data_IF_756893445877
#
_entry.id   IF_756893445877
#
_cell.length_a   1.000
_cell.length_b   1.000
_cell.length_c   1.000
_cell.angle_alpha   90.00
_cell.angle_beta   90.00
_cell.angle_gamma   90.00
#
_symmetry.space_group_name_H-M   'P 1'
#
loop_
_entity.id
_entity.type
_entity.pdbx_description
1 polymer ?
#
# COMPACT_ATOMS: atom_id res chain seq x y z
N UNK A 1 -4.43 -17.11 -5.71
CA UNK A 1 -3.53 -15.69 -5.17
C UNK A 1 -3.84 -16.03 -4.02
N UNK A 2 -2.27 -16.45 -3.47
CA UNK A 2 -2.04 -16.28 -1.98
C UNK A 2 -2.24 -14.52 -1.52
N UNK A 3 -3.04 -14.46 -0.66
CA UNK A 3 -3.53 -13.00 -0.01
C UNK A 3 -2.23 -12.92 1.14
N UNK A 4 -1.64 -11.82 1.27
CA UNK A 4 0.06 -11.54 1.80
C UNK A 4 -0.94 -11.63 3.23
N UNK A 5 -0.65 -12.64 4.05
CA UNK A 5 -1.24 -12.57 5.49
C UNK A 5 -0.95 -11.69 6.69
N UNK A 6 0.41 -10.83 6.20
CA UNK A 6 0.53 -9.86 7.29
C UNK A 6 -0.63 -8.51 7.35
N UNK A 7 -1.19 -8.27 6.26
CA UNK A 7 -1.87 -7.22 6.24
C UNK A 7 -3.55 -7.79 6.00
N UNK A 8 -3.81 -9.31 6.08
CA UNK A 8 -5.25 -10.02 6.56
C UNK A 8 -5.28 -10.02 8.43
N UNK A 9 -4.04 -9.41 8.74
CA UNK A 9 -4.14 -9.68 10.44
C UNK A 9 -4.66 -8.70 11.06
N UNK A 10 -4.44 -7.43 10.00
CA UNK A 10 -4.87 -5.91 10.14
C UNK A 10 -6.32 -5.27 9.74
N UNK A 11 -6.95 -6.96 8.83
CA UNK A 11 -8.49 -6.68 8.10
C UNK A 11 -9.03 -6.17 6.98
N UNK A 12 -7.25 -6.22 6.02
CA UNK A 12 -7.37 -5.39 4.82
C UNK A 12 -7.92 -6.76 3.62
N UNK A 13 -8.28 -7.42 4.22
CA UNK A 13 -8.53 -9.06 3.50
C UNK A 13 -9.56 -8.96 2.39
N UNK A 14 -10.85 -8.03 2.52
CA UNK A 14 -11.10 -8.04 1.44
C UNK A 14 -11.02 -6.74 0.53
N UNK A 15 -9.73 -6.12 1.09
CA UNK A 15 -8.88 -5.37 0.30
C UNK A 15 -8.37 -5.73 -0.34
N UNK A 16 -7.85 -5.12 -1.76
CA UNK A 16 -7.07 -6.00 -2.44
C UNK A 16 -5.18 -5.56 -2.12
N UNK A 17 -5.06 -6.77 -1.61
CA UNK A 17 -4.03 -6.81 -1.45
C UNK A 17 -3.16 -7.30 -2.57
N UNK A 18 -2.04 -6.38 -2.57
CA UNK A 18 -1.37 -7.45 -3.84
C UNK A 18 -0.05 -7.72 -3.20
N UNK A 19 0.50 -8.52 -3.94
CA UNK A 19 2.36 -9.51 -3.60
C UNK A 19 3.02 -8.66 -5.21
N UNK A 20 3.99 -8.66 -4.54
CA UNK A 20 4.85 -8.24 -6.11
C UNK A 20 5.01 -9.93 -7.09
N UNK A 21 6.01 -10.05 -7.74
CA UNK A 21 6.08 -11.22 -8.66
C UNK A 21 6.56 -12.53 -8.01
N UNK A 22 7.72 -12.13 -6.80
CA UNK A 22 8.79 -13.42 -5.95
C UNK A 22 7.68 -13.27 -4.98
N UNK A 23 6.13 -12.78 -4.42
CA UNK A 23 5.93 -12.07 -3.38
C UNK A 23 6.51 -12.10 -1.81
N UNK A 24 7.77 -12.05 -2.50
CA UNK A 24 8.55 -11.16 -1.27
C UNK A 24 8.15 -10.21 -0.26
N UNK A 25 7.58 -9.13 -1.28
CA UNK A 25 6.82 -7.81 -1.11
C UNK A 25 5.02 -7.82 -0.87
N UNK A 26 4.50 -7.07 -0.34
CA UNK A 26 3.03 -7.09 -0.34
C UNK A 26 2.91 -5.74 -0.20
N UNK A 27 1.35 -5.11 -0.51
CA UNK A 27 0.94 -3.80 -0.65
C UNK A 27 -0.07 -3.78 -0.27
N UNK A 28 -0.80 -2.67 -0.02
CA UNK A 28 -2.08 -2.21 0.68
C UNK A 28 -2.12 -0.84 0.62
N UNK A 29 -3.30 -0.24 0.09
CA UNK A 29 -2.92 1.62 -0.56
C UNK A 29 -4.19 1.80 0.85
N UNK A 30 -4.13 2.79 1.69
CA UNK A 30 -4.64 3.27 2.80
C UNK A 30 -5.32 4.77 2.20
N UNK A 31 -6.59 5.29 2.33
CA UNK A 31 -6.98 7.06 2.66
C UNK A 31 -7.07 7.39 4.01
N UNK A 32 -6.54 8.17 4.08
CA UNK A 32 -6.55 9.01 5.89
C UNK A 32 -7.31 10.63 4.89
N UNK A 33 -7.50 10.95 6.33
CA UNK A 33 -8.42 11.87 6.30
C UNK A 33 -8.05 12.91 7.62
N UNK A 34 -7.44 14.20 7.08
CA UNK A 34 -6.77 14.72 8.03
C UNK A 34 -7.53 16.18 8.15
N UNK A 35 -8.21 16.30 8.67
CA UNK A 35 -9.04 17.99 8.58
C UNK A 35 -8.05 19.03 8.90
N UNK A 36 -7.50 19.98 8.58
CA UNK A 36 -8.14 20.49 7.37
C UNK A 36 -7.15 20.44 6.40
N UNK A 37 -5.96 19.58 6.27
CA UNK A 37 -4.94 19.55 5.41
C UNK A 37 -5.92 18.81 3.83
N UNK A 38 -6.80 18.31 4.38
CA UNK A 38 -7.53 17.61 2.86
C UNK A 38 -7.72 15.47 3.13
N UNK A 39 -7.90 15.01 2.11
CA UNK A 39 -7.29 13.40 1.79
C UNK A 39 -6.10 13.14 1.22
N UNK A 40 -5.41 12.44 2.28
CA UNK A 40 -4.30 11.60 1.82
C UNK A 40 -3.99 10.19 1.57
N UNK A 41 -3.07 9.61 0.88
CA UNK A 41 -3.21 8.30 1.13
C UNK A 41 -1.83 7.88 1.45
N UNK A 42 -1.55 6.50 1.80
CA UNK A 42 -0.55 5.97 2.03
C UNK A 42 -0.43 4.53 1.69
N UNK A 43 0.69 4.73 0.49
CA UNK A 43 0.82 2.77 0.60
C UNK A 43 2.09 2.48 1.27
N UNK A 44 1.30 1.24 1.76
CA UNK A 44 1.98 0.36 3.00
C UNK A 44 2.67 -0.65 2.27
N UNK A 45 4.07 -1.01 2.14
CA UNK A 45 4.91 -1.98 1.59
C UNK A 45 5.31 -2.78 2.86
N UNK A 46 5.06 -4.04 3.00
CA UNK A 46 5.66 -5.05 4.10
C UNK A 46 6.48 -6.49 2.99
N UNK A 47 7.70 -6.06 3.69
CA UNK A 47 8.44 -7.24 3.02
C UNK A 47 8.53 -8.18 3.99
N UNK A 48 8.14 -9.62 3.28
CA UNK A 48 7.80 -11.13 4.01
C UNK A 48 9.21 -11.60 5.22
N UNK A 49 9.05 -11.73 6.86
CA UNK A 49 9.65 -11.90 7.42
C UNK A 49 10.25 -10.69 8.00
N UNK A 50 9.93 -9.44 7.46
CA UNK A 50 10.22 -8.56 8.33
C UNK A 50 8.78 -8.10 9.34
N UNK A 51 9.47 -7.31 10.42
CA UNK A 51 8.69 -6.20 11.32
C UNK A 51 8.46 -5.09 10.53
N UNK A 52 6.92 -4.44 10.70
CA UNK A 52 6.48 -3.46 10.32
C UNK A 52 6.31 -3.34 8.98
N UNK A 53 6.16 -2.22 8.05
CA UNK A 53 5.77 -1.76 6.97
C UNK A 53 7.12 0.13 6.88
N UNK A 54 6.99 -0.36 6.03
CA UNK A 54 7.72 1.18 5.10
C UNK A 54 6.25 1.57 4.05
N UNK A 55 6.31 2.87 4.12
CA UNK A 55 5.36 3.39 3.97
C UNK A 55 5.40 4.84 2.66
N UNK A 56 4.55 4.89 2.24
CA UNK A 56 4.66 6.19 0.84
C UNK A 56 3.62 7.24 0.81
N UNK A 57 3.72 8.71 1.04
CA UNK A 57 2.57 9.40 1.35
C UNK A 57 2.47 10.31 -0.21
N UNK A 58 0.74 10.44 -0.99
CA UNK A 58 0.63 10.90 -1.92
C UNK A 58 -0.59 12.15 -1.39
N UNK A 59 -0.21 13.02 -1.10
CA UNK A 59 -1.11 14.63 -0.61
C UNK A 59 -2.37 14.39 -1.98
N UNK A 60 -2.60 13.47 -2.95
CA UNK A 60 -3.60 13.65 -3.99
C UNK A 60 -3.23 12.58 -4.90
N UNK A 61 -3.92 11.16 -4.49
CA UNK A 61 -4.20 10.45 -5.91
C UNK A 61 -4.80 11.81 -7.13
N UNK A 62 -3.66 12.16 -7.72
CA UNK A 62 -4.82 12.46 -8.76
C UNK A 62 -6.13 12.02 -9.36
N UNK A 63 -7.03 13.05 -9.73
CA UNK A 63 -8.09 12.17 -10.55
C UNK A 63 -7.38 11.50 -12.01
N UNK A 64 -6.62 11.99 -12.08
CA UNK A 64 -6.04 11.30 -13.74
C UNK A 64 -4.39 10.83 -13.11
N UNK A 65 -3.99 10.32 -12.75
CA UNK A 65 -3.00 9.86 -12.23
C UNK A 65 -3.58 8.02 -11.51
N UNK A 66 -4.51 7.07 -12.91
CA UNK A 66 -5.20 5.83 -12.26
C UNK A 66 -3.87 4.97 -11.56
N UNK A 67 -2.62 5.34 -12.17
CA UNK A 67 -1.54 4.20 -11.98
C UNK A 67 -0.53 4.86 -10.75
N UNK A 68 -0.42 4.25 -9.52
CA UNK A 68 1.19 4.47 -8.88
C UNK A 68 2.19 4.78 -9.18
N UNK A 69 2.72 5.70 -10.00
CA UNK A 69 3.82 5.58 -10.81
C UNK A 69 5.41 4.28 -10.62
N UNK A 70 5.44 3.38 -11.17
CA UNK A 70 6.35 2.36 -10.92
C UNK A 70 8.19 2.62 -10.24
N UNK A 71 8.18 4.05 -10.14
CA UNK A 71 9.05 4.66 -9.96
C UNK A 71 9.18 5.00 -8.31
N UNK A 72 7.64 4.92 -7.52
CA UNK A 72 7.08 4.97 -6.29
C UNK A 72 7.70 3.59 -5.58
N UNK A 73 7.59 2.41 -6.15
CA UNK A 73 8.02 0.66 -5.84
C UNK A 73 9.23 0.53 -5.86
N UNK A 74 10.50 1.74 -6.46
CA UNK A 74 11.64 1.62 -6.99
C UNK A 74 12.19 3.00 -5.88
N UNK A 75 11.64 3.39 -5.13
CA UNK A 75 11.18 5.03 -4.60
C UNK A 75 11.99 4.32 -2.96
N UNK A 76 12.51 5.37 -2.66
CA UNK A 76 13.07 5.43 -1.15
C UNK A 76 11.57 6.31 -0.39
N UNK A 77 11.46 4.77 0.92
CA UNK A 77 10.03 5.35 1.39
C UNK A 77 9.86 6.61 2.09
N UNK A 78 8.84 7.23 2.36
CA UNK A 78 9.05 8.19 3.24
C UNK A 78 9.17 8.36 4.90
N UNK A 79 8.77 7.33 5.34
CA UNK A 79 9.11 6.61 6.26
C UNK A 79 8.71 5.00 6.53
N UNK A 80 9.07 4.54 7.94
CA UNK A 80 8.61 3.19 8.31
C UNK A 80 7.66 3.33 9.56
N UNK A 81 6.41 2.39 9.73
CA UNK A 81 6.49 1.86 10.82
C UNK A 81 5.86 0.73 11.73
N UNK A 82 6.76 0.33 12.91
CA UNK A 82 6.75 -0.95 13.39
C UNK A 82 5.07 -1.34 13.64
N UNK A 83 4.86 -2.32 13.77
CA UNK A 83 3.65 -3.22 13.85
C UNK A 83 2.73 -2.68 14.89
N UNK A 84 3.68 -1.82 16.05
CA UNK A 84 2.83 -1.36 16.29
C UNK A 84 2.12 -0.18 16.20
N UNK A 85 3.09 0.65 15.42
CA UNK A 85 2.70 2.09 14.40
C UNK A 85 1.53 2.02 14.00
N UNK A 86 1.39 0.88 13.02
CA UNK A 86 0.93 0.36 11.73
C UNK A 86 -0.47 0.25 12.58
N UNK A 87 -0.66 -0.62 13.26
CA UNK A 87 -1.97 -1.66 13.54
C UNK A 87 -2.56 -0.21 14.51
N UNK A 88 -2.18 0.79 14.93
CA UNK A 88 -2.74 1.97 15.28
C UNK A 88 -3.02 3.25 14.29
N UNK A 89 -2.44 3.08 13.41
CA UNK A 89 -2.37 3.92 12.44
C UNK A 89 -3.47 3.73 11.26
N UNK A 90 -3.60 2.57 11.21
CA UNK A 90 -4.87 1.64 10.52
C UNK A 90 -5.77 1.00 11.48
N UNK A 91 -6.20 1.59 12.54
CA UNK A 91 -7.06 1.05 13.71
C UNK A 91 -8.59 2.72 13.20
N UNK A 92 -9.27 1.97 12.39
CA UNK A 92 -10.82 2.57 12.53
C UNK A 92 -11.24 2.02 11.14
N UNK A 93 -12.49 1.60 10.84
CA UNK A 93 -12.86 0.96 9.92
C UNK A 93 -12.75 2.11 8.75
N UNK A 94 -12.86 1.36 7.41
CA UNK A 94 -12.71 2.09 6.09
C UNK A 94 -11.26 2.61 5.07
N UNK A 95 -10.67 2.59 6.50
CA UNK A 95 -9.12 3.25 5.76
C UNK A 95 -8.63 2.41 4.59
N UNK A 96 -8.62 1.07 4.32
CA UNK A 96 -8.38 0.48 3.16
C UNK A 96 -9.33 0.76 2.06
N UNK A 97 -8.59 1.05 0.53
CA UNK A 97 -8.87 1.19 -0.75
C UNK A 97 -9.37 0.28 -1.59
N UNK A 98 -9.82 -0.30 -2.42
CA UNK A 98 -9.51 -0.84 -3.19
C UNK A 98 -9.46 -0.54 -4.51
N UNK A 99 -8.40 -0.73 -4.85
CA UNK A 99 -7.63 0.18 -5.88
C UNK A 99 -7.35 -1.38 -7.43
N UNK A 100 -7.95 -1.00 -8.19
CA UNK A 100 -7.79 -2.18 -8.89
C UNK A 100 -6.99 -2.00 -10.24
N UNK A 101 -6.62 -0.65 -10.08
CA UNK A 101 -5.03 -0.09 -11.00
C UNK A 101 -3.85 0.03 -10.59
N UNK A 102 -3.40 -0.65 -9.53
CA UNK A 102 -2.47 -1.08 -8.49
C UNK A 102 -1.65 -1.93 -9.95
N UNK A 103 -2.69 -3.09 -9.80
CA UNK A 103 -2.34 -4.02 -10.68
C UNK A 103 -1.99 -3.44 -12.20
N UNK A 104 -2.22 -2.78 -12.48
CA UNK A 104 -1.56 -2.26 -14.20
C UNK A 104 -0.01 -1.61 -14.40
N UNK A 105 0.01 -0.80 -13.06
CA UNK A 105 1.53 -0.77 -13.00
C UNK A 105 2.27 -1.50 -12.67
N UNK A 106 2.12 -2.73 -11.95
CA UNK A 106 2.89 -3.78 -11.62
C UNK A 106 3.20 -5.09 -13.23
N UNK A 107 1.42 -4.90 -14.44
CA UNK A 107 2.09 -5.90 -15.54
C UNK A 107 2.47 -5.05 -16.65
N UNK A 108 2.63 -3.48 -16.46
CA UNK A 108 3.60 -2.29 -17.17
C UNK A 108 4.96 -2.36 -17.12
N UNK A 109 4.85 -2.27 -15.80
CA UNK A 109 6.70 -2.79 -15.01
C UNK A 109 7.16 -4.29 -15.32
N UNK A 110 8.03 -3.76 -16.95
CA UNK A 110 8.38 -5.03 -17.46
C UNK A 110 9.31 -5.69 -16.69
N UNK A 111 9.15 -6.87 -15.88
CA UNK A 111 9.71 -7.72 -15.43
C UNK A 111 9.17 -9.06 -16.07
N UNK A 112 8.41 -8.93 -17.13
CA UNK A 112 8.66 -9.41 -18.89
C UNK A 112 9.50 -9.27 -19.41
N UNK A 113 10.69 -9.37 -19.31
CA UNK A 113 12.27 -10.01 -20.00
C UNK A 113 12.87 -10.43 -19.29
#
# INVERSE_FOLDING_TARGET
>A
MNKSTYFTQYGAEDYNIFANANKSKSYVLSRFMDDPEGAYFMLFEHVEGCEGVNYYMFERLPESLPDIPENVLNGIPDGEYSDGEFAKRINGHSRFVHNIHIRRLLHHSKLGA
#
